data_IF_996523187753
#
_entry.id   IF_996523187753
#
_cell.length_a   1.000
_cell.length_b   1.000
_cell.length_c   1.000
_cell.angle_alpha   90.00
_cell.angle_beta   90.00
_cell.angle_gamma   90.00
#
_symmetry.space_group_name_H-M   'P 1'
#
loop_
_entity.id
_entity.type
_entity.pdbx_description
1 polymer ?
#
# COMPACT_ATOMS: atom_id res chain seq x y z
N UNK A 1 1.41 -21.26 12.59
CA UNK A 1 2.36 -20.76 10.55
C UNK A 1 1.56 -19.24 10.69
N UNK A 2 3.07 -18.63 10.10
CA UNK A 2 3.42 -16.93 10.34
C UNK A 2 3.22 -16.50 8.70
N UNK A 3 1.97 -15.63 8.11
CA UNK A 3 1.63 -14.75 6.90
C UNK A 3 2.17 -13.51 7.44
N UNK A 4 2.90 -12.63 6.59
CA UNK A 4 3.54 -11.51 6.62
C UNK A 4 2.63 -10.88 5.41
N UNK A 5 2.07 -10.23 5.99
CA UNK A 5 1.58 -8.66 5.44
C UNK A 5 2.33 -7.34 5.29
N UNK A 6 2.94 -7.00 3.69
CA UNK A 6 3.22 -6.02 3.56
C UNK A 6 2.33 -4.75 2.68
N UNK A 7 2.00 -3.71 3.34
CA UNK A 7 1.14 -2.78 3.20
C UNK A 7 1.36 -2.19 1.77
N UNK A 8 0.46 -1.47 1.31
CA UNK A 8 0.66 -0.29 -0.16
C UNK A 8 1.25 1.05 0.33
N UNK A 9 1.21 1.91 -0.56
CA UNK A 9 2.37 2.97 -1.11
C UNK A 9 1.57 3.93 0.73
N UNK A 10 -0.09 3.63 0.86
CA UNK A 10 -0.48 4.69 2.03
C UNK A 10 -1.15 3.94 3.14
N UNK A 11 -0.71 3.18 3.00
CA UNK A 11 -1.35 1.65 3.82
C UNK A 11 -0.14 2.06 5.46
N UNK A 12 -0.57 0.93 6.04
CA UNK A 12 0.31 1.00 7.80
C UNK A 12 0.25 -0.56 8.12
N UNK A 13 0.91 -0.36 9.11
CA UNK A 13 0.81 -1.82 10.06
C UNK A 13 -0.33 -2.53 10.98
N UNK A 14 -1.34 -1.68 10.79
CA UNK A 14 -2.84 -1.39 10.91
C UNK A 14 -3.76 -2.64 10.44
N UNK A 15 -3.60 -3.47 9.83
CA UNK A 15 -3.97 -4.61 8.77
C UNK A 15 -5.26 -4.89 9.13
N UNK A 16 -6.05 -5.32 10.66
CA UNK A 16 -6.99 -6.10 10.39
C UNK A 16 -8.22 -6.07 11.85
N UNK A 17 -8.01 -4.55 12.00
CA UNK A 17 -8.15 -4.02 13.60
C UNK A 17 -9.70 -3.22 13.10
N UNK A 18 -10.31 -2.50 14.52
CA UNK A 18 -11.26 -1.83 14.01
C UNK A 18 -11.39 -1.15 12.60
N UNK A 19 -9.81 -0.30 12.70
CA UNK A 19 -9.93 0.70 11.69
C UNK A 19 -8.43 -0.15 10.70
N UNK A 20 -8.69 -1.10 10.49
CA UNK A 20 -7.65 -1.95 9.55
C UNK A 20 -8.19 -1.69 8.59
N UNK A 21 -6.85 -1.47 7.57
CA UNK A 21 -7.65 -1.33 5.67
C UNK A 21 -7.48 -2.74 5.04
N UNK A 22 -7.44 -3.90 5.94
CA UNK A 22 -7.77 -4.94 5.25
C UNK A 22 -8.78 -5.51 6.39
N UNK A 23 -9.43 -5.01 6.88
CA UNK A 23 -10.45 -6.17 7.87
C UNK A 23 -11.30 -6.68 7.58
N UNK A 24 -11.80 -7.00 6.54
CA UNK A 24 -12.55 -7.44 5.37
C UNK A 24 -11.80 -9.02 4.95
N UNK A 25 -10.73 -8.98 4.60
CA UNK A 25 -9.82 -10.11 4.49
C UNK A 25 -9.29 -11.12 5.73
N UNK A 26 -9.21 -10.40 6.55
CA UNK A 26 -8.11 -10.74 7.88
C UNK A 26 -8.78 -10.36 9.02
N UNK A 27 -9.17 -12.05 9.77
CA UNK A 27 -9.89 -11.33 11.12
C UNK A 27 -10.36 -12.79 11.26
N UNK A 28 -10.55 -13.38 12.73
CA UNK A 28 -12.15 -14.77 12.72
C UNK A 28 -12.29 -15.16 12.20
N UNK A 29 -12.67 -16.30 11.21
CA UNK A 29 -13.22 -16.99 10.55
C UNK A 29 -12.95 -16.37 9.27
N UNK A 30 -12.06 -15.30 8.57
CA UNK A 30 -12.22 -14.59 7.22
C UNK A 30 -11.32 -15.16 6.47
N UNK A 31 -10.96 -14.49 5.07
CA UNK A 31 -9.81 -15.10 4.38
C UNK A 31 -8.59 -15.53 4.72
N UNK A 32 -8.10 -14.82 5.38
CA UNK A 32 -6.77 -14.63 6.46
C UNK A 32 -7.13 -15.13 7.78
N UNK A 33 -7.63 -16.18 7.61
CA UNK A 33 -8.31 -16.22 9.24
C UNK A 33 -6.94 -16.48 10.48
N UNK A 34 -7.10 -15.14 11.19
CA UNK A 34 -6.50 -15.31 12.89
C UNK A 34 -6.51 -16.72 13.75
N UNK A 35 -7.69 -17.32 13.28
CA UNK A 35 -7.82 -18.63 14.20
C UNK A 35 -6.66 -19.75 14.04
N UNK A 36 -6.21 -19.43 12.55
CA UNK A 36 -5.29 -20.53 11.95
C UNK A 36 -3.82 -19.73 11.61
N UNK A 37 -3.73 -18.51 11.66
CA UNK A 37 -2.41 -18.04 11.14
C UNK A 37 -2.04 -16.69 12.10
N UNK A 38 -1.04 -16.54 12.71
CA UNK A 38 -0.03 -15.38 12.99
C UNK A 38 -0.06 -14.66 12.22
N UNK A 39 -0.62 -13.43 11.96
CA UNK A 39 -0.23 -11.86 11.01
C UNK A 39 0.76 -11.67 11.56
N UNK A 40 1.53 -11.21 10.86
CA UNK A 40 2.56 -10.18 10.85
C UNK A 40 2.40 -8.81 9.74
N UNK A 41 2.60 -7.30 10.27
CA UNK A 41 2.94 -6.47 9.57
C UNK A 41 4.05 -5.62 9.63
N UNK A 42 4.72 -5.30 9.10
CA UNK A 42 5.72 -3.89 9.32
C UNK A 42 5.10 -2.66 8.93
N UNK A 43 5.23 -1.62 9.42
CA UNK A 43 5.06 -0.55 8.95
C UNK A 43 6.08 0.21 8.14
N UNK A 44 6.01 0.80 6.78
CA UNK A 44 7.26 1.25 6.07
C UNK A 44 7.75 2.69 6.72
N UNK A 45 9.35 2.12 7.35
CA UNK A 45 9.50 3.38 7.89
C UNK A 45 9.58 4.50 7.14
N UNK A 46 8.92 5.72 7.74
CA UNK A 46 8.97 6.93 7.37
C UNK A 46 7.76 7.43 6.77
N UNK A 47 6.72 6.85 6.82
CA UNK A 47 5.75 6.97 5.84
C UNK A 47 4.62 7.66 7.30
N UNK A 48 5.11 8.15 8.52
CA UNK A 48 4.28 8.88 9.00
C UNK A 48 2.88 8.28 9.86
N UNK A 49 3.15 7.24 9.79
CA UNK A 49 1.30 6.39 10.43
C UNK A 49 1.99 6.23 12.16
N UNK A 50 3.23 5.94 12.74
CA UNK A 50 3.71 5.95 13.99
C UNK A 50 4.54 7.34 14.20
N UNK A 51 4.39 8.46 13.62
CA UNK A 51 4.74 9.74 13.64
C UNK A 51 6.74 9.85 13.60
N UNK A 52 6.73 8.42 12.84
CA UNK A 52 8.23 8.23 12.37
C UNK A 52 8.05 9.16 10.88
N UNK A 53 9.09 9.79 11.12
CA UNK A 53 9.47 10.94 9.39
C UNK A 53 10.98 10.39 9.12
N UNK A 54 11.25 10.65 7.98
CA UNK A 54 12.87 9.88 7.48
C UNK A 54 12.59 11.50 6.55
N UNK A 55 14.05 12.07 6.59
CA UNK A 55 14.53 12.94 6.35
C UNK A 55 14.17 13.49 4.64
N UNK A 56 14.96 12.33 4.05
CA UNK A 56 14.62 11.80 2.64
C UNK A 56 14.27 11.06 2.33
N UNK A 57 12.98 11.05 1.70
CA UNK A 57 12.28 9.81 1.16
C UNK A 57 13.17 8.86 0.07
N UNK A 58 13.95 10.09 -0.95
CA UNK A 58 14.48 9.70 -2.17
C UNK A 58 15.92 8.75 -1.95
N UNK A 59 16.20 8.59 -0.56
CA UNK A 59 17.38 7.69 -0.04
C UNK A 59 17.24 6.08 -0.15
N UNK A 60 15.89 5.92 -0.04
CA UNK A 60 15.32 4.53 0.12
C UNK A 60 14.96 3.67 -1.27
N UNK A 61 15.05 3.05 -1.40
CA UNK A 61 14.50 2.13 -2.18
C UNK A 61 13.55 0.66 -1.75
N UNK A 62 12.78 -0.11 -2.49
CA UNK A 62 12.39 -1.27 -2.05
C UNK A 62 12.92 -1.92 -1.78
N UNK A 63 13.92 -2.54 -2.11
CA UNK A 63 15.32 -3.04 -1.39
C UNK A 63 15.77 -3.15 -0.40
N UNK A 64 15.58 -1.53 0.13
CA UNK A 64 16.25 -1.26 1.49
C UNK A 64 14.96 -1.34 2.78
N UNK A 65 13.82 -0.93 2.05
CA UNK A 65 12.85 -1.14 3.31
C UNK A 65 12.64 -2.89 3.03
N UNK A 66 12.68 -3.90 2.11
CA UNK A 66 12.73 -5.35 2.23
C UNK A 66 13.99 -5.33 2.98
N UNK A 67 15.35 -5.38 2.85
CA UNK A 67 16.25 -5.55 3.72
C UNK A 67 15.93 -5.11 5.54
N UNK A 68 15.39 -4.13 6.26
CA UNK A 68 14.78 -3.49 6.85
C UNK A 68 13.63 -4.88 7.61
N UNK A 69 12.86 -5.32 6.68
CA UNK A 69 11.40 -6.00 7.05
C UNK A 69 12.02 -7.18 7.33
N UNK A 70 13.36 -7.74 6.53
CA UNK A 70 14.12 -9.43 6.67
C UNK A 70 15.11 -9.32 8.02
N UNK A 71 15.35 -7.96 8.60
CA UNK A 71 16.12 -7.96 9.56
C UNK A 71 15.23 -7.63 10.94
N UNK A 72 13.38 -7.21 11.25
CA UNK A 72 12.65 -7.48 11.62
C UNK A 72 12.25 -8.26 12.07
N UNK A 73 12.17 -9.57 11.13
CA UNK A 73 11.91 -10.84 11.15
C UNK A 73 12.87 -11.83 11.76
N UNK A 74 14.02 -11.75 11.64
CA UNK A 74 15.12 -12.24 11.88
C UNK A 74 15.20 -11.90 13.81
N UNK A 75 14.90 -10.50 14.13
CA UNK A 75 15.36 -10.24 15.83
C UNK A 75 13.62 -10.99 16.42
N UNK A 76 12.66 -11.01 15.65
CA UNK A 76 11.64 -11.72 16.21
C UNK A 76 11.79 -13.17 15.83
N UNK A 77 13.20 -14.13 15.52
CA UNK A 77 13.79 -15.14 15.67
C UNK A 77 12.41 -16.25 14.57
N UNK A 78 12.44 -15.50 13.51
CA UNK A 78 11.55 -15.79 12.52
C UNK A 78 12.08 -16.44 10.76
N UNK A 79 12.23 -17.42 10.52
CA UNK A 79 13.38 -17.93 9.84
C UNK A 79 12.63 -18.20 8.58
N UNK A 80 11.23 -18.62 8.39
CA UNK A 80 10.37 -18.86 7.39
C UNK A 80 9.20 -18.61 7.53
N UNK A 81 8.04 -17.79 6.48
CA UNK A 81 7.37 -17.52 6.85
C UNK A 81 6.26 -18.48 5.74
N UNK A 82 4.75 -19.27 6.39
CA UNK A 82 4.10 -19.93 5.40
C UNK A 82 3.44 -19.34 4.24
N UNK A 83 3.47 -17.65 4.03
CA UNK A 83 3.06 -16.93 3.16
C UNK A 83 3.75 -15.57 3.37
N UNK A 84 3.85 -14.60 2.21
CA UNK A 84 4.47 -13.63 1.84
C UNK A 84 2.78 -12.67 1.09
N UNK A 85 2.29 -11.78 1.83
CA UNK A 85 1.11 -11.24 1.16
C UNK A 85 1.40 -9.71 0.64
N UNK A 86 1.73 -9.50 -0.76
CA UNK A 86 1.76 -8.08 -0.63
C UNK A 86 1.38 -7.30 -1.71
N UNK A 87 0.10 -5.95 -1.85
CA UNK A 87 -0.35 -5.28 -2.99
C UNK A 87 0.03 -4.14 -3.06
N UNK A 88 0.56 -3.95 -4.47
CA UNK A 88 0.86 -2.64 -5.29
C UNK A 88 2.30 -2.92 -4.75
N UNK A 89 2.82 -1.55 -4.09
CA UNK A 89 4.26 -1.01 -3.54
C UNK A 89 4.64 -2.67 -2.10
N UNK A 90 3.63 -3.38 -1.73
CA UNK A 90 4.00 -4.22 -0.84
C UNK A 90 4.19 -5.65 -1.83
N UNK A 91 3.93 -5.85 -2.59
CA UNK A 91 4.26 -6.82 -3.51
C UNK A 91 5.36 -6.73 -4.09
N UNK A 92 6.00 -5.67 -4.63
CA UNK A 92 7.33 -5.08 -4.82
C UNK A 92 8.35 -5.06 -3.66
N UNK A 93 7.89 -4.65 -2.77
CA UNK A 93 8.80 -5.50 -1.59
C UNK A 93 8.67 -6.59 -1.23
N UNK A 94 8.07 -7.38 -1.16
CA UNK A 94 7.40 -8.85 -1.31
C UNK A 94 8.93 -9.73 -2.29
N UNK A 95 8.81 -9.01 -3.37
CA UNK A 95 9.36 -9.40 -4.73
C UNK A 95 10.76 -9.00 -4.16
N UNK A 96 11.72 -8.06 -3.76
CA UNK A 96 12.54 -7.61 -3.17
C UNK A 96 13.76 -8.16 -1.84
N UNK A 97 12.28 -8.71 -1.18
CA UNK A 97 12.71 -9.62 0.14
C UNK A 97 12.98 -11.02 -0.26
N UNK A 98 12.14 -11.66 -1.54
CA UNK A 98 12.78 -12.89 -1.80
C UNK A 98 14.01 -13.26 -2.60
N UNK A 99 14.24 -11.82 -3.06
CA UNK A 99 15.45 -11.92 -4.01
C UNK A 99 16.71 -11.67 -2.97
N UNK A 100 16.66 -10.84 -1.99
CA UNK A 100 17.15 -11.19 -0.92
C UNK A 100 17.44 -12.22 -0.23
N UNK A 101 16.63 -12.78 0.12
CA UNK A 101 16.29 -14.50 1.23
C UNK A 101 15.24 -15.38 -0.07
N UNK A 102 16.24 -16.08 -1.09
CA UNK A 102 15.14 -16.90 -1.46
C UNK A 102 13.95 -17.79 -1.19
N UNK A 103 14.79 -18.59 0.04
CA UNK A 103 13.45 -19.39 0.89
C UNK A 103 12.87 -18.90 2.11
N UNK A 104 12.50 -17.52 1.89
CA UNK A 104 11.72 -16.98 3.27
C UNK A 104 10.58 -17.38 3.43
N UNK A 105 10.09 -17.89 2.14
CA UNK A 105 8.45 -17.59 2.59
C UNK A 105 8.35 -19.26 1.28
N UNK A 106 7.29 -19.81 2.07
CA UNK A 106 6.78 -21.19 1.02
C UNK A 106 5.63 -21.02 0.19
N UNK A 107 5.11 -19.36 0.26
CA UNK A 107 4.36 -18.96 -0.85
C UNK A 107 4.40 -17.69 -0.54
N UNK A 108 4.05 -17.20 -2.15
CA UNK A 108 4.50 -15.40 -2.23
C UNK A 108 2.90 -15.12 -2.80
N UNK A 109 2.75 -14.51 -2.58
CA UNK A 109 1.01 -14.10 -3.12
C UNK A 109 1.14 -12.58 -3.91
N UNK A 110 1.48 -11.85 -4.69
CA UNK A 110 1.68 -10.26 -5.07
C UNK A 110 0.03 -10.42 -5.21
N UNK A 111 -0.60 -8.81 -5.56
CA UNK A 111 -1.76 -8.16 -5.57
C UNK A 111 -1.59 -7.20 -6.30
N UNK A 112 -1.68 -7.04 -7.59
CA UNK A 112 -1.51 -5.54 -8.70
C UNK A 112 -0.57 -4.98 -8.09
N UNK A 113 0.29 -5.47 -8.82
CA UNK A 113 1.49 -5.38 -8.12
C UNK A 113 2.69 -6.00 -9.55
N UNK A 114 3.98 -5.36 -9.52
CA UNK A 114 4.68 -5.79 -10.45
C UNK A 114 6.83 -5.72 -10.00
N UNK A 115 7.31 -6.97 -10.35
CA UNK A 115 8.46 -6.80 -10.29
C UNK A 115 9.54 -5.54 -10.79
N UNK A 116 8.82 -4.62 -11.57
CA UNK A 116 9.56 -3.66 -12.23
C UNK A 116 8.64 -2.59 -12.82
N UNK A 117 8.69 -1.45 -12.23
CA UNK A 117 8.15 -0.25 -12.64
C UNK A 117 7.98 0.06 -14.07
N UNK A 118 6.51 0.46 -14.59
CA UNK A 118 6.89 0.88 -16.02
C UNK A 118 6.97 2.15 -16.78
N UNK A 119 7.00 2.36 -17.72
CA UNK A 119 7.25 3.90 -17.89
C UNK A 119 6.04 4.70 -17.75
N UNK A 120 4.68 4.02 -17.48
CA UNK A 120 3.48 4.86 -17.15
C UNK A 120 3.26 4.84 -16.14
N UNK A 121 3.86 4.09 -15.03
CA UNK A 121 3.56 4.34 -13.03
C UNK A 121 4.96 5.56 -13.39
N UNK A 122 5.83 5.38 -13.59
CA UNK A 122 6.76 6.54 -13.45
C UNK A 122 6.33 7.95 -13.92
N UNK A 123 6.12 7.79 -15.00
CA UNK A 123 5.29 8.89 -15.55
C UNK A 123 4.07 9.48 -14.50
N UNK A 124 3.23 8.82 -13.90
CA UNK A 124 2.16 9.17 -12.91
C UNK A 124 2.71 9.85 -11.76
N UNK A 125 3.99 9.15 -11.09
CA UNK A 125 4.96 9.57 -9.74
C UNK A 125 5.27 10.68 -10.23
N UNK A 126 6.11 11.46 -11.48
CA UNK A 126 6.27 12.82 -12.08
C UNK A 126 5.04 13.77 -12.14
N UNK A 127 3.81 12.91 -12.59
CA UNK A 127 2.82 14.04 -12.40
C UNK A 127 2.53 14.20 -10.74
N UNK A 128 2.69 13.35 -9.84
CA UNK A 128 2.44 13.67 -8.39
C UNK A 128 3.45 14.29 -7.78
N UNK A 129 4.56 14.34 -8.55
CA UNK A 129 5.95 14.80 -7.47
C UNK A 129 5.55 16.07 -7.92
N UNK A 130 5.40 17.20 -9.26
CA UNK A 130 4.75 18.19 -9.79
C UNK A 130 3.42 18.91 -9.09
N UNK A 131 2.92 18.08 -8.32
CA UNK A 131 1.60 18.64 -7.72
C UNK A 131 1.87 18.56 -6.09
N UNK A 132 2.78 18.02 -5.83
CA UNK A 132 3.37 18.24 -4.17
C UNK A 132 4.22 19.09 -4.13
N UNK A 133 5.02 19.79 -5.49
CA UNK A 133 5.88 20.74 -5.13
C UNK A 133 4.54 22.44 -5.23
N UNK A 134 3.96 21.85 -6.00
CA UNK A 134 2.54 23.42 -5.95
C UNK A 134 2.16 23.94 -4.21
N UNK A 135 2.05 25.36 -4.29
CA UNK A 135 2.07 25.96 -3.58
C UNK A 135 0.87 25.81 -2.36
N UNK A 136 -0.63 25.88 -3.20
CA UNK A 136 -1.70 25.52 -2.53
C UNK A 136 -2.27 24.24 -2.54
N UNK A 137 -2.25 23.71 -1.13
CA UNK A 137 -2.72 21.93 -1.11
C UNK A 137 -2.16 21.04 -1.62
N UNK A 138 -0.85 20.97 -1.65
CA UNK A 138 0.02 19.86 -2.43
C UNK A 138 -0.73 18.49 -1.96
N UNK A 139 -0.85 18.37 -1.04
CA UNK A 139 -0.97 16.59 -1.05
C UNK A 139 -2.18 16.16 -1.21
N UNK A 140 -3.22 17.49 -1.17
CA UNK A 140 -4.87 16.78 -1.52
C UNK A 140 -4.64 16.80 -3.28
N UNK A 141 -4.03 17.85 -3.87
CA UNK A 141 -4.09 17.64 -5.26
C UNK A 141 -2.99 16.31 -5.84
N UNK A 142 -1.72 15.64 -5.09
CA UNK A 142 -1.49 14.33 -5.75
C UNK A 142 -2.13 13.81 -5.39
N UNK A 143 -2.72 13.47 -4.02
CA UNK A 143 -4.07 12.41 -3.58
C UNK A 143 -5.17 12.06 -4.65
N UNK A 144 -5.47 13.74 -4.79
CA UNK A 144 -6.38 13.33 -6.12
C UNK A 144 -6.04 12.96 -7.31
N UNK A 145 -4.60 13.15 -8.30
CA UNK A 145 -4.33 12.33 -9.07
C UNK A 145 -4.40 11.17 -9.12
N UNK A 146 -3.75 10.71 -7.83
CA UNK A 146 -3.68 8.77 -7.64
C UNK A 146 -4.86 8.68 -7.63
N UNK A 147 -5.87 8.72 -6.71
CA UNK A 147 -7.64 8.36 -7.04
C UNK A 147 -7.84 8.08 -8.09
N UNK A 148 -7.44 8.97 -8.97
CA UNK A 148 -8.18 8.57 -10.19
C UNK A 148 -7.01 7.41 -11.47
N UNK A 149 -5.94 7.19 -11.10
CA UNK A 149 -4.84 6.02 -11.04
C UNK A 149 -5.66 4.69 -10.86
N UNK A 150 -6.09 4.72 -10.00
CA UNK A 150 -6.40 3.70 -8.55
C UNK A 150 -7.56 2.86 -9.39
N UNK A 151 -8.47 3.76 -9.82
CA UNK A 151 -10.12 3.13 -10.77
C UNK A 151 -9.92 3.17 -11.99
N UNK A 152 -10.28 2.62 -12.99
CA UNK A 152 -10.75 2.32 -13.79
C UNK A 152 -12.07 3.97 -14.52
N UNK A 153 -12.06 4.98 -15.44
CA UNK A 153 -13.16 5.16 -16.43
C UNK A 153 -14.43 5.03 -16.07
N UNK A 154 -14.59 3.10 -16.15
CA UNK A 154 -15.88 2.56 -16.08
C UNK A 154 -16.23 2.55 -14.89
N UNK A 155 -15.45 2.58 -13.76
CA UNK A 155 -15.82 2.03 -12.44
C UNK A 155 -16.16 3.66 -12.33
N UNK A 156 -15.64 4.85 -12.11
CA UNK A 156 -15.92 6.09 -11.77
C UNK A 156 -16.92 6.29 -12.35
N UNK A 157 -17.64 6.55 -14.03
CA UNK A 157 -18.73 6.72 -14.29
C UNK A 157 -19.79 5.92 -13.83
N UNK A 158 -19.70 4.87 -13.94
CA UNK A 158 -20.57 3.97 -12.85
C UNK A 158 -21.00 4.12 -11.58
N UNK A 159 -20.47 4.51 -11.07
CA UNK A 159 -20.33 5.25 -9.24
C UNK A 159 -21.40 6.51 -9.15
N UNK A 160 -21.10 7.52 -9.93
CA UNK A 160 -21.49 9.00 -10.19
C UNK A 160 -22.38 9.09 -11.19
N UNK A 161 -22.12 8.55 -12.77
CA UNK A 161 -23.37 9.22 -13.37
C UNK A 161 -23.73 9.94 -13.60
N UNK A 162 -22.85 10.88 -13.28
CA UNK A 162 -22.91 12.63 -13.72
C UNK A 162 -24.04 13.17 -12.30
N UNK A 163 -24.11 12.39 -11.92
CA UNK A 163 -25.03 13.25 -10.27
C UNK A 163 -24.82 14.31 -9.68
N UNK A 164 -25.33 15.30 -9.38
CA UNK A 164 -25.30 16.64 -9.00
C UNK A 164 -25.39 15.86 -7.25
N UNK A 165 -24.35 17.13 -6.55
CA UNK A 165 -24.64 17.00 -5.07
C UNK A 165 -25.90 18.06 -4.73
N UNK A 166 -27.21 17.95 -4.55
CA UNK A 166 -28.23 18.91 -4.19
C UNK A 166 -27.95 20.30 -3.11
N UNK A 167 -27.41 20.14 -2.27
CA UNK A 167 -26.72 20.86 -1.58
C UNK A 167 -25.55 22.30 -1.94
N UNK A 168 -24.47 21.48 -2.48
CA UNK A 168 -23.35 22.02 -2.99
C UNK A 168 -23.95 22.33 -4.49
N UNK A 169 -24.56 22.14 -5.41
CA UNK A 169 -24.65 22.26 -6.72
C UNK A 169 -23.15 21.96 -7.40
N UNK A 170 -22.45 20.49 -7.31
CA UNK A 170 -21.42 20.28 -7.99
C UNK A 170 -21.62 18.77 -8.02
N UNK A 171 -20.84 18.15 -9.20
CA UNK A 171 -20.90 16.81 -9.27
C UNK A 171 -20.42 16.13 -8.04
N UNK A 172 -21.30 14.85 -7.86
CA UNK A 172 -20.53 13.96 -6.54
C UNK A 172 -19.57 13.68 -6.78
N UNK A 173 -18.92 13.67 -8.10
CA UNK A 173 -17.36 12.92 -8.46
C UNK A 173 -16.47 13.97 -7.82
N UNK A 174 -16.31 15.46 -8.34
CA UNK A 174 -16.02 16.35 -7.74
C UNK A 174 -15.76 16.85 -6.11
N UNK A 175 -17.54 16.56 -5.29
CA UNK A 175 -17.51 16.23 -4.30
C UNK A 175 -16.36 15.83 -3.71
N UNK A 176 -16.29 13.79 -4.26
CA UNK A 176 -15.35 12.28 -3.93
C UNK A 176 -14.00 13.11 -3.84
N UNK A 177 -13.88 14.16 -4.59
CA UNK A 177 -12.05 14.33 -4.72
C UNK A 177 -11.69 15.37 -3.79
N UNK A 178 -12.91 16.30 -3.45
CA UNK A 178 -12.39 17.05 -2.30
C UNK A 178 -12.70 17.13 -1.30
#
# INVERSE_FOLDING_TARGET
>A
PIVLINHALTGNSDVAGENGWWKSLVGDGKIIDTNRFTVISFNIPGNGFDGFFIDNYEDFTAQDIASIFIEGLKKLKIEKLFALVGGSVGGSIGWEMLTLQNDLAEKFIPIATDFKTSDWLHSQCLVQKFLLESEEKPLEKARVHAMLCYRTPESLNSRFNREMDSEKQILKSHDWLN
#
